data_IF_975326818683
#
_entry.id   IF_975326818683
#
_cell.length_a   1.000
_cell.length_b   1.000
_cell.length_c   1.000
_cell.angle_alpha   90.00
_cell.angle_beta   90.00
_cell.angle_gamma   90.00
#
_symmetry.space_group_name_H-M   'P 1'
#
loop_
_entity.id
_entity.type
_entity.pdbx_description
1 polymer ?
#
# COMPACT_ATOMS: atom_id res chain seq x y z
N UNK A 1 -23.13 4.82 7.12
CA UNK A 1 -23.25 3.59 5.70
C UNK A 1 -24.61 4.02 5.07
N UNK A 2 -24.25 4.03 3.52
CA UNK A 2 -25.21 4.23 2.69
C UNK A 2 -26.20 3.12 2.42
N UNK A 3 -27.09 3.17 2.34
CA UNK A 3 -28.83 2.48 2.52
C UNK A 3 -28.84 1.47 1.39
N UNK A 4 -28.19 1.70 0.22
CA UNK A 4 -27.42 0.38 -0.91
C UNK A 4 -26.30 -0.26 -0.49
N UNK A 5 -25.37 -0.09 0.28
CA UNK A 5 -23.90 -0.57 0.85
C UNK A 5 -24.72 -1.46 2.02
N UNK A 6 -25.67 -1.08 2.79
CA UNK A 6 -26.14 -1.77 3.92
C UNK A 6 -26.73 -3.37 2.94
N UNK A 7 -27.82 -2.84 2.16
CA UNK A 7 -28.10 -4.63 1.42
C UNK A 7 -27.16 -5.35 0.85
N UNK A 8 -25.88 -4.72 0.45
CA UNK A 8 -24.83 -5.49 -0.07
C UNK A 8 -24.31 -6.34 1.10
N UNK A 9 -24.33 -5.18 2.62
CA UNK A 9 -23.49 -6.27 3.55
C UNK A 9 -24.10 -7.14 3.95
N UNK A 10 -25.50 -7.01 3.89
CA UNK A 10 -26.70 -7.98 5.08
C UNK A 10 -26.72 -9.40 4.02
N UNK A 11 -26.36 -8.84 2.56
CA UNK A 11 -26.16 -10.63 2.18
C UNK A 11 -25.51 -11.32 2.35
N UNK A 12 -23.75 -10.22 2.14
CA UNK A 12 -22.44 -10.48 2.37
C UNK A 12 -22.50 -11.25 3.77
N UNK A 13 -22.88 -10.70 4.72
CA UNK A 13 -22.93 -11.52 6.38
C UNK A 13 -24.23 -12.83 6.51
N UNK A 14 -24.74 -13.01 5.71
CA UNK A 14 -25.85 -14.09 5.28
C UNK A 14 -24.76 -15.34 3.95
N UNK A 15 -23.75 -14.79 3.27
CA UNK A 15 -23.37 -15.83 2.90
C UNK A 15 -24.54 -15.83 1.73
N UNK A 16 -25.29 -14.85 1.49
CA UNK A 16 -25.83 -15.08 -0.31
C UNK A 16 -24.87 -14.47 -1.41
N UNK A 17 -25.06 -15.44 -2.62
CA UNK A 17 -24.11 -14.97 -3.70
C UNK A 17 -25.11 -13.53 -4.05
N UNK A 18 -23.64 -12.76 -4.73
CA UNK A 18 -24.03 -11.66 -5.21
C UNK A 18 -24.79 -12.19 -6.93
N UNK A 19 -25.63 -11.36 -6.96
CA UNK A 19 -26.52 -11.87 -8.36
C UNK A 19 -26.28 -10.67 -9.42
N UNK A 20 -26.34 -10.79 -10.26
CA UNK A 20 -26.10 -9.78 -11.66
C UNK A 20 -26.64 -8.43 -10.92
N UNK A 21 -28.29 -8.73 -10.24
CA UNK A 21 -28.76 -6.89 -9.60
C UNK A 21 -27.57 -6.49 -9.17
N UNK A 22 -27.21 -6.94 -7.96
CA UNK A 22 -26.13 -6.73 -6.89
C UNK A 22 -24.39 -5.99 -7.34
N UNK A 23 -23.94 -6.79 -8.55
CA UNK A 23 -22.97 -6.38 -9.28
C UNK A 23 -23.66 -5.10 -9.94
N UNK A 24 -24.66 -5.04 -10.43
CA UNK A 24 -25.20 -3.51 -10.86
C UNK A 24 -25.16 -2.47 -10.21
N UNK A 25 -25.47 -2.48 -8.27
CA UNK A 25 -25.74 -1.83 -7.45
C UNK A 25 -24.32 -1.52 -7.43
N UNK A 26 -23.39 -2.51 -7.21
CA UNK A 26 -21.88 -2.13 -6.84
C UNK A 26 -20.88 -1.02 -7.74
N UNK A 27 -21.76 -1.43 -9.28
CA UNK A 27 -21.63 -0.60 -10.63
C UNK A 27 -21.78 1.11 -9.95
N UNK A 28 -23.24 0.92 -9.71
CA UNK A 28 -24.07 2.34 -9.45
C UNK A 28 -23.16 2.84 -8.18
N UNK A 29 -22.91 2.31 -7.56
CA UNK A 29 -22.00 2.40 -5.52
C UNK A 29 -20.53 3.43 -6.31
N UNK A 30 -19.83 2.63 -7.20
CA UNK A 30 -18.37 3.15 -7.38
C UNK A 30 -18.34 4.26 -8.44
N UNK A 31 -19.51 4.50 -9.46
CA UNK A 31 -19.69 5.71 -10.52
C UNK A 31 -19.79 7.05 -9.34
N UNK A 32 -20.88 6.51 -8.32
CA UNK A 32 -22.00 7.92 -8.32
C UNK A 32 -21.84 7.74 -6.98
N UNK A 33 -21.79 7.17 -5.56
CA UNK A 33 -21.12 6.99 -4.50
C UNK A 33 -20.25 8.47 -4.19
N UNK A 34 -20.62 8.80 -2.74
CA UNK A 34 -20.01 9.31 -2.26
C UNK A 34 -18.63 9.09 -1.77
N UNK A 35 -17.39 9.30 -1.21
CA UNK A 35 -16.47 9.27 -1.49
C UNK A 35 -16.04 8.05 0.15
N UNK A 36 -16.84 8.23 1.02
CA UNK A 36 -16.98 6.95 2.13
C UNK A 36 -18.02 5.61 1.91
N UNK A 37 -18.36 5.89 0.69
CA UNK A 37 -19.59 5.21 0.25
C UNK A 37 -18.38 4.12 -0.84
N UNK A 38 -18.01 5.00 -1.31
CA UNK A 38 -16.51 3.96 -2.18
C UNK A 38 -15.57 3.22 -0.88
N UNK A 39 -15.24 4.04 -0.18
CA UNK A 39 -14.65 3.21 0.87
C UNK A 39 -14.97 2.26 1.34
N UNK A 40 -16.35 1.96 1.88
CA UNK A 40 -17.32 1.49 2.30
C UNK A 40 -17.10 0.02 1.33
N UNK A 41 -17.63 0.46 0.24
CA UNK A 41 -17.25 -0.65 -1.37
C UNK A 41 -16.25 -1.47 -0.74
N UNK A 42 -15.15 -0.49 -1.55
CA UNK A 42 -13.79 -1.22 -1.74
C UNK A 42 -13.52 -2.15 -0.54
N UNK A 43 -14.34 -2.06 1.44
CA UNK A 43 -13.84 -3.04 2.03
C UNK A 43 -15.02 -4.36 1.73
N UNK A 44 -15.86 -3.82 1.32
CA UNK A 44 -17.26 -5.18 0.82
C UNK A 44 -16.62 -6.53 -0.17
N UNK A 45 -15.78 -5.15 -1.11
CA UNK A 45 -14.90 -6.46 -2.50
C UNK A 45 -13.94 -7.28 -1.87
N UNK A 46 -13.42 -7.00 -0.55
CA UNK A 46 -12.33 -7.78 -0.21
C UNK A 46 -12.39 -9.27 -0.05
N UNK A 47 -13.74 -9.83 0.17
CA UNK A 47 -13.90 -11.29 0.24
C UNK A 47 -14.58 -11.59 -1.06
N UNK A 48 -14.18 -10.66 -2.36
CA UNK A 48 -14.75 -10.81 -3.54
C UNK A 48 -13.58 -10.80 -4.41
N UNK A 49 -12.43 -11.96 -4.81
CA UNK A 49 -11.77 -11.74 -5.35
C UNK A 49 -12.18 -12.70 -6.87
N UNK A 50 -12.46 -12.04 -7.60
CA UNK A 50 -13.46 -12.35 -9.02
C UNK A 50 -13.12 -10.88 -9.98
N UNK A 51 -13.13 -11.45 -11.44
CA UNK A 51 -12.60 -10.60 -12.18
C UNK A 51 -13.56 -9.41 -11.91
N UNK A 52 -14.88 -9.40 -12.10
CA UNK A 52 -15.57 -8.21 -11.91
C UNK A 52 -14.94 -7.07 -10.85
N UNK A 53 -14.94 -7.56 -9.51
CA UNK A 53 -14.44 -7.12 -8.76
C UNK A 53 -13.13 -6.43 -8.37
N UNK A 54 -12.17 -6.88 -9.21
CA UNK A 54 -10.74 -6.24 -9.75
C UNK A 54 -11.14 -5.27 -10.79
N UNK A 55 -12.62 -5.31 -11.76
CA UNK A 55 -12.13 -4.20 -12.53
C UNK A 55 -12.74 -2.47 -12.05
N UNK A 56 -13.64 -3.46 -10.76
CA UNK A 56 -14.08 -2.38 -10.18
C UNK A 56 -13.12 -1.20 -9.49
N UNK A 57 -12.28 -2.19 -8.52
CA UNK A 57 -11.13 -1.55 -7.89
C UNK A 57 -10.32 -0.86 -8.93
N UNK A 58 -9.96 -1.08 -9.89
CA UNK A 58 -9.60 -0.84 -11.13
C UNK A 58 -9.79 0.74 -11.48
N UNK A 59 -11.29 0.40 -11.33
CA UNK A 59 -11.66 1.89 -12.12
C UNK A 59 -11.75 2.89 -10.30
N UNK A 60 -12.16 2.59 -9.25
CA UNK A 60 -11.68 3.69 -7.92
C UNK A 60 -10.33 3.99 -7.76
N UNK A 61 -9.71 2.88 -8.38
CA UNK A 61 -8.01 3.50 -8.12
C UNK A 61 -7.63 4.81 -9.08
N UNK A 62 -8.74 4.97 -10.28
CA UNK A 62 -8.55 6.66 -10.84
C UNK A 62 -9.85 7.40 -10.18
N UNK A 63 -10.31 7.06 -9.00
CA UNK A 63 -11.55 8.00 -8.25
C UNK A 63 -10.20 9.22 -8.05
N UNK A 64 -11.18 10.61 -7.88
CA UNK A 64 -10.87 11.73 -8.15
C UNK A 64 -10.50 12.32 -6.43
N UNK A 65 -10.81 11.21 -5.92
CA UNK A 65 -10.75 11.21 -4.19
C UNK A 65 -9.23 10.41 -4.14
N UNK A 66 -8.48 11.49 -3.41
CA UNK A 66 -6.89 10.51 -3.35
C UNK A 66 -7.00 9.33 -2.20
N UNK A 67 -7.96 9.45 -0.99
CA UNK A 67 -8.15 8.24 -0.05
C UNK A 67 -9.39 7.03 -0.56
N UNK A 68 -9.83 7.17 -1.56
CA UNK A 68 -10.39 6.20 -2.19
C UNK A 68 -9.69 5.69 -3.39
N UNK A 69 -8.71 6.41 -3.87
CA UNK A 69 -8.01 5.72 -4.89
C UNK A 69 -6.80 4.91 -4.23
N UNK A 70 -6.11 5.00 -2.87
CA UNK A 70 -5.34 4.84 -1.60
C UNK A 70 -5.50 3.18 -1.33
N UNK A 71 -7.24 3.58 -1.10
CA UNK A 71 -7.67 2.02 -0.80
C UNK A 71 -7.92 0.81 -1.62
N UNK A 72 -8.18 1.50 -2.86
CA UNK A 72 -8.59 0.78 -4.11
C UNK A 72 -7.16 -0.10 -4.43
N UNK A 73 -6.17 0.60 -4.70
CA UNK A 73 -4.70 0.58 -5.17
C UNK A 73 -3.94 -0.98 -4.02
N UNK A 74 -4.40 -0.42 -2.76
CA UNK A 74 -4.16 -1.54 -1.82
C UNK A 74 -5.03 -2.63 -2.06
N UNK A 75 -6.03 -2.49 -1.87
CA UNK A 75 -6.86 -3.68 -2.03
C UNK A 75 -6.70 -4.36 -3.76
N UNK A 76 -6.38 -3.98 -4.83
CA UNK A 76 -6.01 -4.31 -6.05
C UNK A 76 -4.77 -5.71 -5.92
N UNK A 77 -3.68 -5.43 -5.23
CA UNK A 77 -2.99 -6.16 -4.73
C UNK A 77 -3.04 -7.62 -4.23
N UNK A 78 -4.59 -7.49 -3.45
CA UNK A 78 -4.58 -8.98 -2.75
C UNK A 78 -5.36 -9.37 -4.66
N UNK A 79 -5.53 -9.36 -5.21
CA UNK A 79 -5.93 -10.06 -6.75
C UNK A 79 -4.52 -11.12 -7.30
N UNK A 80 -2.98 -10.46 -7.40
CA UNK A 80 -2.01 -11.18 -7.20
C UNK A 80 -2.24 -11.28 -8.68
N UNK A 81 -2.73 -10.22 -9.18
CA UNK A 81 -1.69 -10.49 -11.02
C UNK A 81 -0.33 -10.02 -11.32
N UNK A 82 -0.09 -10.77 -11.72
CA UNK A 82 1.42 -11.00 -11.84
C UNK A 82 2.20 -9.85 -12.68
N UNK A 83 0.91 -9.28 -13.47
CA UNK A 83 0.98 -8.06 -14.21
C UNK A 83 1.24 -6.65 -14.09
N UNK A 84 0.37 -6.48 -12.66
CA UNK A 84 0.49 -5.42 -11.71
C UNK A 84 2.02 -5.51 -10.80
N UNK A 85 2.90 -6.38 -10.80
CA UNK A 85 3.77 -5.93 -10.55
C UNK A 85 4.57 -5.35 -11.07
N UNK A 86 4.38 -5.50 -12.64
CA UNK A 86 5.38 -5.46 -13.40
C UNK A 86 4.81 -3.18 -14.10
N UNK A 87 3.67 -3.18 -13.33
CA UNK A 87 2.66 -1.56 -14.33
C UNK A 87 2.29 -0.86 -12.81
N UNK A 88 1.93 -1.47 -11.83
CA UNK A 88 0.73 -0.59 -11.24
C UNK A 88 1.77 0.20 -10.62
N UNK A 89 3.10 0.01 -10.43
CA UNK A 89 3.74 1.99 -9.90
C UNK A 89 3.73 2.74 -11.20
N UNK A 90 3.55 2.38 -12.08
CA UNK A 90 4.17 3.19 -13.53
C UNK A 90 2.58 3.64 -13.55
N UNK A 91 1.76 3.21 -13.03
CA UNK A 91 0.24 4.02 -13.63
C UNK A 91 -0.07 4.91 -12.38
N UNK A 92 0.69 5.27 -11.45
CA UNK A 92 0.76 6.12 -10.14
C UNK A 92 1.71 6.87 -9.92
N UNK A 93 2.86 6.59 -10.50
CA UNK A 93 3.95 7.36 -10.53
C UNK A 93 3.94 8.62 -10.53
N UNK A 94 3.17 9.50 -10.86
CA UNK A 94 2.62 10.97 -11.33
C UNK A 94 1.73 11.60 -10.56
N UNK A 95 1.10 10.22 -9.31
CA UNK A 95 0.35 11.19 -8.44
C UNK A 95 0.70 11.47 -7.76
N UNK A 96 -0.20 11.84 -6.45
CA UNK A 96 -0.09 12.15 -5.12
C UNK A 96 1.17 11.29 -4.33
N UNK A 97 1.38 12.19 -3.53
CA UNK A 97 2.87 10.45 -2.59
C UNK A 97 2.24 9.86 -2.13
N UNK A 98 1.03 9.93 -1.11
CA UNK A 98 0.15 8.67 -0.43
C UNK A 98 -0.68 7.95 -1.88
N UNK A 99 -0.61 7.68 -3.31
CA UNK A 99 -1.18 7.42 -4.03
C UNK A 99 0.22 6.43 -4.52
N UNK A 100 1.29 6.99 -4.87
CA UNK A 100 2.53 6.65 -4.91
C UNK A 100 2.68 5.77 -4.07
N UNK A 101 3.01 6.09 -2.78
CA UNK A 101 3.47 4.65 -1.91
C UNK A 101 2.29 3.76 -1.86
N UNK A 102 1.06 3.69 -2.04
CA UNK A 102 0.06 2.62 -2.24
C UNK A 102 0.51 2.15 -2.87
N UNK A 103 1.24 2.15 -4.40
CA UNK A 103 1.45 1.60 -5.14
C UNK A 103 2.72 0.90 -5.53
N UNK A 104 3.87 1.16 -5.13
CA UNK A 104 4.86 0.78 -4.36
C UNK A 104 5.20 -0.59 -3.40
N UNK A 105 3.93 -0.23 -2.21
CA UNK A 105 3.99 -0.86 -1.56
C UNK A 105 3.40 -2.54 -2.16
N UNK A 106 2.20 -1.71 -3.28
CA UNK A 106 1.11 -3.35 -3.40
C UNK A 106 2.04 -3.88 -4.57
N UNK A 107 3.51 -3.63 -5.13
CA UNK A 107 4.26 -4.06 -5.82
C UNK A 107 5.21 -5.03 -5.19
N UNK A 108 5.56 -4.93 -4.20
CA UNK A 108 6.17 -5.62 -3.39
C UNK A 108 5.29 -6.49 -2.45
N UNK A 109 4.15 -6.04 -2.01
CA UNK A 109 3.06 -7.58 -1.59
C UNK A 109 2.60 -8.03 -2.71
N UNK A 110 2.54 -7.94 -3.81
CA UNK A 110 2.35 -8.77 -5.15
C UNK A 110 3.64 -9.58 -5.42
N UNK A 111 4.66 -9.18 -5.04
CA UNK A 111 6.41 -9.86 -5.74
C UNK A 111 6.27 -11.21 -4.11
N UNK A 112 5.75 -10.59 -2.99
CA UNK A 112 5.73 -11.76 -2.17
C UNK A 112 5.06 -13.03 -2.06
N UNK A 113 3.39 -12.67 -2.18
CA UNK A 113 2.75 -13.57 -2.39
C UNK A 113 3.16 -14.46 -3.70
N UNK A 114 3.16 -13.64 -4.96
CA UNK A 114 3.65 -14.65 -6.07
C UNK A 114 5.18 -15.65 -6.16
N UNK A 115 6.01 -15.62 -4.81
CA UNK A 115 7.17 -16.09 -4.73
C UNK A 115 8.08 -15.76 -5.65
N UNK A 116 7.83 -14.49 -6.50
CA UNK A 116 8.76 -13.39 -7.24
C UNK A 116 9.96 -13.96 -6.66
N UNK A 117 11.41 -14.18 -7.12
CA UNK A 117 12.57 -14.49 -7.00
C UNK A 117 12.77 -13.23 -6.21
N UNK A 118 13.66 -12.90 -5.26
CA UNK A 118 14.36 -12.16 -4.14
C UNK A 118 14.81 -11.38 -5.22
N UNK A 119 15.53 -11.63 -5.78
CA UNK A 119 16.71 -10.74 -6.43
C UNK A 119 15.88 -9.55 -7.29
N UNK A 120 14.98 -10.07 -8.04
CA UNK A 120 13.97 -9.69 -9.22
C UNK A 120 13.29 -9.06 -8.10
N UNK A 121 12.56 -8.91 -6.96
CA UNK A 121 11.92 -7.73 -6.04
C UNK A 121 13.15 -7.41 -5.96
N UNK A 122 14.56 -7.21 -5.19
CA UNK A 122 14.87 -6.11 -4.84
C UNK A 122 15.39 -5.05 -5.98
N UNK A 123 15.40 -6.01 -7.03
CA UNK A 123 16.42 -4.96 -8.67
C UNK A 123 14.61 -4.20 -8.81
N UNK A 124 13.15 -4.48 -8.60
CA UNK A 124 12.57 -3.55 -8.91
C UNK A 124 11.94 -2.96 -8.43
N UNK A 125 12.30 -2.98 -6.60
CA UNK A 125 12.02 -1.88 -5.52
C UNK A 125 13.11 -0.35 -6.25
N UNK A 126 13.94 -0.86 -6.53
CA UNK A 126 15.72 -0.07 -6.82
C UNK A 126 15.36 0.74 -7.87
N UNK A 127 14.70 -0.15 -9.35
CA UNK A 127 14.26 1.19 -10.39
C UNK A 127 13.36 1.79 -9.79
N UNK A 128 12.00 1.41 -9.28
CA UNK A 128 11.04 2.25 -8.66
C UNK A 128 11.65 3.32 -7.85
N UNK A 129 12.54 3.23 -6.58
CA UNK A 129 13.23 4.00 -6.23
C UNK A 129 14.37 5.20 -7.00
N UNK A 130 14.92 4.55 -7.64
CA UNK A 130 15.71 5.81 -8.74
C UNK A 130 14.63 6.72 -9.53
N UNK A 131 13.23 6.19 -9.80
CA UNK A 131 12.14 7.35 -10.37
C UNK A 131 11.54 8.01 -9.35
N UNK A 132 11.26 7.83 -8.20
CA UNK A 132 10.88 8.92 -7.23
C UNK A 132 11.60 10.11 -6.82
N UNK A 133 11.11 10.78 -7.40
CA UNK A 133 11.75 12.40 -6.92
C UNK A 133 11.73 11.94 -5.24
N UNK A 134 13.46 12.88 -5.01
CA UNK A 134 13.89 12.90 -3.77
C UNK A 134 13.18 14.26 -2.69
N UNK A 135 12.21 15.07 -3.57
CA UNK A 135 11.27 15.55 -2.79
C UNK A 135 9.71 14.41 -2.27
N UNK A 136 10.11 13.41 -2.90
CA UNK A 136 8.99 12.36 -2.05
C UNK A 136 9.46 11.78 -0.84
N UNK A 137 9.70 12.27 0.03
CA UNK A 137 10.45 11.19 1.02
C UNK A 137 9.40 10.36 1.50
N UNK A 138 8.15 10.75 1.74
CA UNK A 138 7.49 9.59 2.49
C UNK A 138 7.37 8.07 1.62
N UNK A 139 7.30 8.44 0.25
CA UNK A 139 7.58 7.54 -1.05
C UNK A 139 8.75 6.58 -0.57
N UNK A 140 10.12 7.18 -0.49
CA UNK A 140 11.55 6.79 0.13
C UNK A 140 11.11 5.74 0.91
N UNK A 141 10.90 6.50 2.46
CA UNK A 141 10.29 5.75 3.57
C UNK A 141 9.83 4.38 3.18
N UNK A 142 8.40 4.15 2.25
CA UNK A 142 7.63 3.13 2.25
C UNK A 142 8.74 2.08 1.62
N UNK A 143 9.58 2.65 0.25
CA UNK A 143 10.29 1.48 0.04
C UNK A 143 11.43 1.44 0.45
N UNK A 144 12.17 2.19 1.62
CA UNK A 144 13.39 1.47 1.96
C UNK A 144 13.15 0.65 2.99
N UNK A 145 11.85 0.42 3.81
CA UNK A 145 11.34 -0.68 4.51
C UNK A 145 11.33 -1.84 4.28
N UNK A 146 10.82 -1.69 3.01
CA UNK A 146 10.32 -3.43 1.95
C UNK A 146 11.61 -3.78 1.72
N UNK A 147 12.83 -2.87 1.19
CA UNK A 147 14.17 -3.42 0.66
C UNK A 147 15.18 -3.60 2.12
N UNK A 148 14.33 -3.16 3.35
CA UNK A 148 15.42 -3.68 4.46
C UNK A 148 14.90 -4.90 4.96
N UNK A 149 13.51 -5.23 4.43
CA UNK A 149 12.99 -6.34 5.19
C UNK A 149 13.53 -7.79 4.08
N UNK A 150 13.86 -7.36 2.84
CA UNK A 150 14.68 -8.34 1.95
C UNK A 150 16.38 -8.36 1.83
N UNK A 151 17.31 -7.20 2.36
CA UNK A 151 18.17 -7.18 2.33
C UNK A 151 18.84 -7.43 4.16
N UNK A 152 18.35 -6.45 4.73
CA UNK A 152 18.99 -6.75 6.38
C UNK A 152 19.99 -5.55 6.25
N UNK A 153 19.98 -4.62 5.11
CA UNK A 153 21.57 -3.75 4.99
C UNK A 153 20.77 -2.59 5.75
N UNK A 154 21.98 -2.10 6.69
CA UNK A 154 21.75 -0.59 7.48
C UNK A 154 21.64 0.03 6.80
N UNK A 155 22.25 0.70 5.76
CA UNK A 155 21.58 2.05 4.78
C UNK A 155 20.29 2.28 4.29
N UNK A 156 19.45 1.00 4.78
CA UNK A 156 18.26 1.82 4.21
C UNK A 156 17.72 1.99 5.88
N UNK A 157 17.82 1.37 7.14
CA UNK A 157 17.11 1.32 8.69
C UNK A 157 17.63 2.81 8.69
N UNK A 158 19.32 3.62 8.47
CA UNK A 158 19.84 4.87 8.54
C UNK A 158 18.87 5.68 7.39
N UNK A 159 18.79 5.66 6.24
CA UNK A 159 17.69 6.18 5.75
C UNK A 159 16.43 6.84 6.39
N UNK A 160 15.90 5.71 7.12
CA UNK A 160 14.59 5.73 7.42
C UNK A 160 14.73 6.40 8.50
N UNK A 161 15.78 6.04 9.65
CA UNK A 161 15.82 6.96 10.97
C UNK A 161 16.54 8.53 10.86
N UNK A 162 16.90 8.96 9.48
CA UNK A 162 16.99 10.24 9.56
C UNK A 162 15.70 11.08 9.46
N UNK A 163 14.76 10.39 9.50
CA UNK A 163 13.60 11.46 9.07
C UNK A 163 12.52 10.97 10.02
N UNK A 164 13.07 10.95 11.43
CA UNK A 164 12.49 10.84 12.98
C UNK A 164 11.68 12.50 13.20
N UNK A 165 12.70 13.07 13.34
CA UNK A 165 12.49 14.69 13.79
C UNK A 165 12.16 15.40 12.36
N UNK A 166 11.87 14.98 10.98
CA UNK A 166 11.35 15.73 9.70
C UNK A 166 10.11 16.79 10.33
N UNK A 167 10.57 17.96 9.83
CA UNK A 167 9.41 18.66 9.72
C UNK A 167 7.56 18.68 9.36
N UNK A 168 7.69 17.65 8.37
CA UNK A 168 6.26 17.52 8.06
C UNK A 168 5.86 15.74 8.80
N UNK A 169 4.50 16.21 9.67
CA UNK A 169 4.11 15.38 10.36
C UNK A 169 3.59 13.64 9.84
N UNK A 170 3.66 13.51 8.51
CA UNK A 170 3.24 12.75 7.34
C UNK A 170 4.15 12.13 7.58
N UNK A 171 5.85 12.38 6.66
CA UNK A 171 7.01 11.79 6.93
C UNK A 171 7.33 10.89 8.38
N UNK A 172 7.07 11.97 9.32
CA UNK A 172 7.21 11.38 11.11
C UNK A 172 6.63 10.32 11.14
N UNK A 173 5.15 10.16 10.62
CA UNK A 173 3.95 8.84 10.66
C UNK A 173 4.54 8.01 10.03
N UNK A 174 4.80 8.13 8.74
CA UNK A 174 5.44 6.89 7.77
C UNK A 174 6.61 6.40 8.79
N UNK A 175 7.80 6.97 9.24
CA UNK A 175 8.69 6.30 9.85
C UNK A 175 8.53 5.64 10.71
N UNK A 176 7.89 6.12 11.60
CA UNK A 176 6.76 5.56 12.56
C UNK A 176 6.09 4.23 12.47
N UNK A 177 5.60 4.25 10.93
CA UNK A 177 5.02 3.04 10.34
C UNK A 177 6.04 1.83 9.55
N UNK A 178 7.08 2.49 9.13
CA UNK A 178 8.24 1.98 8.59
C UNK A 178 8.82 1.09 9.67
N UNK A 179 9.31 1.52 10.77
CA UNK A 179 9.80 0.79 11.89
C UNK A 179 9.16 0.21 12.44
N UNK A 180 7.64 0.48 12.66
CA UNK A 180 6.53 -0.92 12.94
C UNK A 180 6.70 -1.58 11.98
N UNK A 181 6.79 -1.52 11.06
CA UNK A 181 6.77 -2.84 9.89
C UNK A 181 7.87 -3.70 9.73
N UNK A 182 8.98 -2.83 9.94
CA UNK A 182 10.20 -3.74 10.46
C UNK A 182 10.36 -4.60 11.28
N UNK A 183 9.62 -4.05 12.74
CA UNK A 183 9.89 -4.76 13.46
C UNK A 183 8.96 -6.08 13.81
N UNK A 184 7.88 -5.91 13.11
CA UNK A 184 6.94 -6.87 13.14
C UNK A 184 7.21 -7.83 12.35
N UNK A 185 8.43 -7.94 11.50
CA UNK A 185 8.47 -8.53 10.09
C UNK A 185 10.21 -9.50 10.33
N UNK A 186 11.13 -8.63 11.58
CA UNK A 186 12.23 -9.51 11.56
C UNK A 186 12.20 -10.54 12.72
N UNK A 187 12.77 -11.10 12.52
CA UNK A 187 12.58 -12.25 13.71
C UNK A 187 13.94 -12.05 14.84
N UNK A 188 15.11 -11.01 14.87
CA UNK A 188 16.07 -10.79 16.05
C UNK A 188 15.02 -9.18 16.38
N UNK A 189 14.30 -8.92 16.83
CA UNK A 189 13.59 -7.43 17.60
C UNK A 189 14.49 -6.95 18.27
N UNK A 190 15.61 -7.88 18.94
CA UNK A 190 16.58 -7.25 19.61
C UNK A 190 17.52 -6.54 19.34
N UNK A 191 17.90 -7.00 18.54
CA UNK A 191 19.19 -6.40 17.38
C UNK A 191 18.69 -5.15 16.94
N UNK A 192 17.89 -5.14 15.83
CA UNK A 192 17.03 -4.37 15.24
C UNK A 192 16.69 -2.96 16.07
N UNK A 193 15.98 -3.28 17.60
CA UNK A 193 15.80 -2.41 18.37
C UNK A 193 17.09 -0.90 18.81
N UNK A 194 18.15 -2.30 19.09
CA UNK A 194 19.57 -1.83 19.62
C UNK A 194 20.30 -0.99 18.34
N UNK A 195 20.25 -1.65 16.76
CA UNK A 195 20.48 -0.70 16.08
C UNK A 195 20.12 0.76 15.85
N UNK A 196 18.50 0.98 15.98
CA UNK A 196 17.80 1.95 15.84
C UNK A 196 18.10 2.98 16.86
N UNK A 197 18.32 2.63 18.25
CA UNK A 197 19.11 3.63 19.03
C UNK A 197 20.24 3.86 18.78
N UNK A 198 21.05 3.49 18.11
CA UNK A 198 22.52 3.73 17.92
C UNK A 198 22.61 4.78 16.92
N UNK A 199 21.66 4.61 15.96
CA UNK A 199 21.72 5.24 14.90
C UNK A 199 21.06 6.86 15.26
N UNK A 200 20.08 6.67 15.98
CA UNK A 200 19.31 7.67 16.47
C UNK A 200 20.24 8.58 17.41
N UNK A 201 21.37 8.02 18.24
CA UNK A 201 22.22 8.84 19.12
C UNK A 201 22.68 9.29 18.23
N UNK A 202 23.95 9.07 16.97
CA UNK A 202 24.46 9.61 16.27
C UNK A 202 23.92 10.62 15.36
N UNK A 203 22.46 10.43 15.35
CA UNK A 203 21.96 11.67 14.49
C UNK A 203 21.68 12.64 15.19
N UNK A 204 21.72 12.67 16.98
CA UNK A 204 21.25 13.94 18.09
C UNK A 204 22.84 14.88 17.72
N UNK A 205 24.28 13.98 17.91
CA UNK A 205 25.78 14.85 17.73
C UNK A 205 25.96 15.21 16.57
N UNK A 206 25.40 15.55 15.64
CA UNK A 206 25.61 16.41 14.85
C UNK A 206 24.46 17.64 14.48
#
# INVERSE_FOLDING_TARGET
MNKMIKVLYDKKNRAVPFMEEDIALVKQIAVSGSPSGKIDLIFLLEEYIEDWSYEILRMLSKDSNETVRVHAITKLSQFLKTQDFWTLYEEFSDDTPFVTAAAAAAVDYIGIEKEIDQEIRIRRLLEIKEKVPDSLVYVHLVIDAKLFLDTEEDRYLKAICRHRQDEDENVRLQVEDSINEIMTNVQDKEEIARKIREITADNIEK
#
